data_IF_397421571766
#
_entry.id   IF_397421571766
#
_cell.length_a   1.000
_cell.length_b   1.000
_cell.length_c   1.000
_cell.angle_alpha   90.00
_cell.angle_beta   90.00
_cell.angle_gamma   90.00
#
_symmetry.space_group_name_H-M   'P 1'
#
loop_
_entity.id
_entity.type
_entity.pdbx_description
1 polymer ?
#
# COMPACT_ATOMS: atom_id res chain seq x y z
N UNK A 1 -13.92 -10.86 4.04
CA UNK A 1 -14.16 -9.97 3.59
C UNK A 1 -12.64 -9.31 3.25
N UNK A 2 -11.89 -8.86 2.01
CA UNK A 2 -11.17 -7.85 2.06
C UNK A 2 -11.02 -6.66 2.15
N UNK A 3 -10.40 -6.14 2.92
CA UNK A 3 -10.28 -4.44 2.90
C UNK A 3 -9.29 -4.40 1.91
N UNK A 4 -9.84 -3.36 1.10
CA UNK A 4 -8.96 -1.89 0.76
C UNK A 4 -8.55 -0.69 1.00
N UNK A 5 -7.59 -0.03 0.69
CA UNK A 5 -7.43 1.30 1.35
C UNK A 5 -6.72 2.07 -0.08
N UNK A 6 -7.84 2.66 -1.00
CA UNK A 6 -7.58 3.67 -1.75
C UNK A 6 -7.64 4.93 -1.39
N UNK A 7 -7.43 5.21 -2.55
CA UNK A 7 -7.74 7.21 -2.58
C UNK A 7 -6.37 8.10 -2.96
N UNK A 8 -5.19 7.05 -3.16
CA UNK A 8 -3.82 7.17 -3.27
C UNK A 8 -3.17 6.72 -4.35
N UNK A 9 -3.59 6.84 -5.75
CA UNK A 9 -5.10 7.46 -6.33
C UNK A 9 -6.21 6.31 -6.59
N UNK A 10 -6.96 7.23 -6.32
CA UNK A 10 -8.18 6.86 -7.21
C UNK A 10 -8.62 5.73 -7.50
N UNK A 11 -8.15 5.98 -8.82
CA UNK A 11 -8.03 5.48 -10.42
C UNK A 11 -7.25 4.07 -10.05
N UNK A 12 -6.07 3.77 -8.96
CA UNK A 12 -5.22 2.21 -8.87
C UNK A 12 -6.04 1.93 -8.10
N UNK A 13 -6.93 2.59 -7.04
CA UNK A 13 -7.75 1.39 -6.04
C UNK A 13 -9.28 0.75 -7.12
N UNK A 14 -9.88 1.76 -7.55
CA UNK A 14 -11.09 1.15 -8.33
C UNK A 14 -9.82 0.17 -9.65
N UNK A 15 -8.85 -0.08 -10.08
CA UNK A 15 -8.50 -0.63 -11.20
C UNK A 15 -7.88 -2.31 -10.42
N UNK A 16 -7.70 -1.82 -9.28
CA UNK A 16 -7.32 -2.88 -8.02
C UNK A 16 -9.04 -4.08 -7.81
N UNK A 17 -9.68 -3.04 -7.67
CA UNK A 17 -10.89 -4.28 -7.53
C UNK A 17 -11.78 -4.30 -8.82
N UNK A 18 -11.55 -3.98 -9.69
CA UNK A 18 -11.56 -4.28 -11.05
C UNK A 18 -10.80 -5.74 -11.62
N UNK A 19 -9.88 -5.73 -11.49
CA UNK A 19 -8.53 -6.65 -11.58
C UNK A 19 -8.79 -7.80 -10.74
N UNK A 20 -9.28 -7.62 -9.13
CA UNK A 20 -10.25 -9.04 -8.37
C UNK A 20 -11.15 -9.06 -9.29
N UNK A 21 -11.81 -8.57 -9.43
CA UNK A 21 -13.72 -9.44 -10.28
C UNK A 21 -13.00 -10.31 -11.34
N UNK A 22 -12.40 -9.43 -12.24
CA UNK A 22 -11.90 -10.54 -13.34
C UNK A 22 -10.88 -11.69 -12.66
N UNK A 23 -10.04 -11.42 -11.86
CA UNK A 23 -9.58 -13.04 -11.85
C UNK A 23 -10.08 -13.64 -11.21
N UNK A 24 -11.08 -13.40 -10.55
CA UNK A 24 -11.96 -14.60 -9.64
C UNK A 24 -12.88 -15.64 -10.63
N UNK A 25 -13.12 -15.04 -11.51
CA UNK A 25 -13.81 -15.49 -12.55
C UNK A 25 -15.52 -16.55 -12.20
N UNK A 26 -15.83 -15.87 -10.86
CA UNK A 26 -17.09 -16.53 -10.49
C UNK A 26 -18.49 -16.51 -11.87
N UNK A 27 -19.19 -17.50 -11.79
CA UNK A 27 -20.40 -17.77 -12.41
C UNK A 27 -21.78 -17.18 -11.85
N UNK A 28 -22.06 -16.90 -10.96
CA UNK A 28 -22.90 -16.05 -10.32
C UNK A 28 -22.01 -14.87 -9.17
N UNK A 29 -23.49 -14.06 -8.70
CA UNK A 29 -22.72 -13.52 -7.77
C UNK A 29 -22.39 -13.83 -6.62
N UNK A 30 -22.44 -14.33 -6.11
CA UNK A 30 -21.83 -15.61 -4.97
C UNK A 30 -20.52 -15.79 -4.23
N UNK A 31 -20.35 -16.14 -5.66
CA UNK A 31 -18.77 -16.95 -5.98
C UNK A 31 -17.69 -15.88 -5.50
N UNK A 32 -18.46 -14.31 -6.31
CA UNK A 32 -17.07 -13.07 -6.04
C UNK A 32 -16.49 -12.75 -4.66
N UNK A 33 -15.38 -12.40 -4.62
CA UNK A 33 -14.78 -12.29 -3.12
C UNK A 33 -15.57 -10.83 -2.75
N UNK A 34 -15.79 -11.62 -1.40
CA UNK A 34 -16.41 -10.46 -0.43
C UNK A 34 -15.28 -8.99 0.01
N UNK A 35 -15.32 -7.87 -0.74
CA UNK A 35 -14.56 -6.70 -0.57
C UNK A 35 -14.81 -5.19 -0.20
N UNK A 36 -14.36 -4.51 0.46
CA UNK A 36 -14.61 -2.99 0.97
C UNK A 36 -13.33 -2.20 0.20
N UNK A 37 -13.92 -1.68 -0.35
CA UNK A 37 -13.08 -0.10 -0.85
C UNK A 37 -13.54 0.77 -0.28
N UNK A 38 -12.68 1.16 0.80
CA UNK A 38 -12.19 2.67 1.27
C UNK A 38 -11.28 3.77 0.72
N UNK A 39 -12.26 4.58 -0.12
CA UNK A 39 -11.38 5.46 -1.30
C UNK A 39 -11.28 6.73 -0.19
N UNK A 40 -10.25 6.63 0.60
CA UNK A 40 -9.57 7.28 0.98
C UNK A 40 -8.93 8.68 0.34
N UNK A 41 -9.55 9.36 0.01
CA UNK A 41 -8.56 10.36 -1.60
C UNK A 41 -8.10 11.88 -0.30
N UNK A 42 -8.29 11.67 0.97
CA UNK A 42 -7.87 12.97 1.61
C UNK A 42 -6.57 12.69 2.30
N UNK A 43 -5.83 11.54 1.89
CA UNK A 43 -4.55 11.16 2.65
C UNK A 43 -3.36 12.06 1.66
N UNK A 44 -2.18 12.99 2.58
CA UNK A 44 -1.60 13.47 1.94
C UNK A 44 -0.62 13.46 1.32
N UNK A 45 -0.02 13.60 0.59
CA UNK A 45 0.80 13.40 -0.49
C UNK A 45 2.00 13.01 0.25
N UNK A 46 1.69 11.35 -0.15
CA UNK A 46 2.75 10.88 -0.02
C UNK A 46 4.59 11.19 -0.67
N UNK A 47 4.83 11.64 -1.79
CA UNK A 47 6.57 11.84 -2.10
C UNK A 47 6.97 13.34 -1.32
N UNK A 48 6.01 14.21 -1.02
CA UNK A 48 6.49 15.21 -0.64
C UNK A 48 6.21 15.24 1.50
N UNK A 49 5.87 13.67 1.58
CA UNK A 49 6.22 13.32 3.30
C UNK A 49 7.18 12.51 3.24
N UNK A 50 7.65 11.75 2.42
CA UNK A 50 9.06 10.90 2.70
C UNK A 50 10.33 12.35 2.23
N UNK A 51 10.89 12.52 3.07
CA UNK A 51 12.08 13.63 3.49
C UNK A 51 12.72 12.85 2.67
N UNK A 52 13.83 13.75 1.42
CA UNK A 52 14.59 12.89 0.64
C UNK A 52 15.91 12.71 1.15
N UNK A 53 16.03 11.82 2.13
CA UNK A 53 17.17 10.86 3.19
C UNK A 53 16.62 10.02 3.91
N UNK A 54 17.31 8.54 3.45
CA UNK A 54 18.12 7.65 3.85
C UNK A 54 17.71 6.27 3.89
N UNK A 55 18.61 5.75 3.46
CA UNK A 55 19.25 4.35 3.36
C UNK A 55 19.34 3.58 4.45
N UNK A 56 19.07 4.36 5.58
CA UNK A 56 19.87 3.69 6.87
C UNK A 56 18.33 3.83 8.06
N UNK A 57 17.94 2.87 8.64
CA UNK A 57 16.86 2.63 9.41
C UNK A 57 17.70 3.15 10.62
N UNK A 58 18.81 3.59 10.72
CA UNK A 58 19.53 3.76 11.92
C UNK A 58 19.75 5.74 12.06
N UNK A 59 19.29 6.43 12.39
CA UNK A 59 19.71 7.60 12.84
C UNK A 59 19.88 8.79 11.78
N UNK A 60 19.18 9.67 11.58
CA UNK A 60 19.20 10.93 10.79
C UNK A 60 18.26 11.82 11.75
N UNK A 61 18.64 12.91 12.19
CA UNK A 61 17.66 13.87 12.39
C UNK A 61 16.48 14.37 11.37
N UNK A 62 15.52 13.45 11.53
CA UNK A 62 14.20 14.00 10.54
C UNK A 62 14.11 15.63 10.97
N UNK A 63 14.45 16.66 10.03
CA UNK A 63 13.51 17.80 10.25
C UNK A 63 12.97 17.87 10.64
N UNK A 64 12.16 18.84 11.99
CA UNK A 64 11.08 18.94 12.35
C UNK A 64 9.64 19.00 11.41
N UNK A 65 9.72 19.67 10.36
CA UNK A 65 9.00 19.64 8.90
C UNK A 65 8.33 18.23 8.62
N UNK A 66 9.49 17.51 8.11
CA UNK A 66 9.44 16.14 7.70
C UNK A 66 8.90 15.17 8.66
N UNK A 67 9.39 15.13 9.99
CA UNK A 67 8.63 14.49 11.02
C UNK A 67 6.91 14.96 10.92
N UNK A 68 6.45 15.95 10.83
CA UNK A 68 5.13 16.58 10.85
C UNK A 68 4.65 15.74 9.82
N UNK A 69 5.26 16.08 8.65
CA UNK A 69 4.71 15.36 7.28
C UNK A 69 4.51 13.92 7.34
N UNK A 70 5.52 13.11 7.95
CA UNK A 70 5.49 11.85 7.61
C UNK A 70 4.15 11.08 8.94
N UNK A 71 4.09 11.79 10.04
CA UNK A 71 3.06 11.69 11.36
C UNK A 71 1.86 11.97 10.75
N UNK A 72 1.53 13.13 9.78
CA UNK A 72 -0.15 13.14 9.25
C UNK A 72 -0.36 11.94 8.10
N UNK A 73 0.43 11.62 7.21
CA UNK A 73 0.18 10.53 6.15
C UNK A 73 0.22 8.83 7.08
N UNK A 74 1.12 8.86 8.00
CA UNK A 74 1.27 7.81 9.12
C UNK A 74 -0.56 7.65 9.84
N UNK A 75 -0.93 9.09 10.39
CA UNK A 75 -2.21 9.32 10.89
C UNK A 75 -3.46 8.97 10.06
N UNK A 76 -3.14 9.60 8.87
CA UNK A 76 -4.77 9.29 7.35
C UNK A 76 -4.43 7.62 7.43
N UNK A 77 -3.23 7.19 7.25
CA UNK A 77 -3.58 5.83 6.67
C UNK A 77 -3.92 5.01 7.90
N UNK A 78 -3.88 4.86 8.82
CA UNK A 78 -4.15 4.54 10.16
C UNK A 78 -5.57 4.79 10.61
N UNK A 79 -5.82 5.86 10.38
CA UNK A 79 -7.20 5.68 10.38
C UNK A 79 -8.16 4.94 9.35
N UNK A 80 -7.61 5.33 7.98
CA UNK A 80 -8.10 3.97 7.39
C UNK A 80 -8.32 2.54 6.95
N UNK A 81 -6.66 2.27 7.43
CA UNK A 81 -6.99 0.74 8.18
C UNK A 81 -7.75 0.24 9.17
N UNK A 82 -7.78 1.13 10.41
CA UNK A 82 -8.48 0.77 11.56
C UNK A 82 -10.15 1.01 10.90
N UNK A 83 -10.62 1.73 10.12
CA UNK A 83 -11.81 1.74 9.66
C UNK A 83 -12.00 0.63 9.18
N UNK A 84 -11.39 -0.05 7.88
CA UNK A 84 -11.78 -1.58 7.25
C UNK A 84 -11.39 -2.79 8.83
N UNK A 85 -10.33 -2.23 9.21
CA UNK A 85 -10.94 -3.36 10.49
C UNK A 85 -11.98 -3.52 11.63
N UNK A 86 -12.58 -2.62 12.02
CA UNK A 86 -13.77 -2.28 12.31
C UNK A 86 -14.89 -2.52 11.12
N UNK A 87 -14.78 -2.55 10.44
CA UNK A 87 -15.88 -2.93 9.35
C UNK A 87 -15.66 -4.63 9.09
N UNK A 88 -15.00 -5.12 9.86
CA UNK A 88 -14.45 -6.58 10.12
C UNK A 88 -13.85 -7.41 8.41
N UNK A 89 -13.46 -6.49 8.22
CA UNK A 89 -12.15 -6.60 6.92
C UNK A 89 -10.99 -7.80 7.88
N UNK A 90 -10.75 -9.07 6.85
CA UNK A 90 -9.45 -10.49 7.72
C UNK A 90 -8.54 -9.94 7.30
N UNK A 91 -7.74 -9.27 5.86
CA UNK A 91 -6.56 -8.69 5.70
C UNK A 91 -7.34 -7.49 5.17
N UNK A 92 -6.07 -6.36 4.79
CA UNK A 92 -5.81 -5.01 3.96
C UNK A 92 -4.91 -5.08 2.62
N UNK A 93 -5.24 -4.74 1.77
CA UNK A 93 -4.95 -4.24 0.76
C UNK A 93 -4.50 -3.12 0.70
N UNK A 94 -3.85 -2.48 0.47
CA UNK A 94 -3.48 -0.71 0.00
C UNK A 94 -2.41 -0.94 -1.66
N UNK A 95 -3.01 -0.61 -2.87
CA UNK A 95 -2.87 -0.88 -3.86
C UNK A 95 -2.03 1.07 -3.86
N UNK A 96 -0.94 1.08 -3.45
CA UNK A 96 0.11 2.44 -3.93
C UNK A 96 0.87 1.91 -3.03
N UNK A 97 2.54 1.32 -4.03
CA UNK A 97 3.52 1.28 -3.57
C UNK A 97 4.09 2.54 -2.53
N UNK A 98 4.24 3.90 -3.01
CA UNK A 98 4.96 4.54 -1.87
C UNK A 98 3.98 4.68 -0.43
N UNK A 99 3.21 3.80 -0.50
CA UNK A 99 2.14 4.19 0.97
C UNK A 99 3.46 2.71 1.88
N UNK A 100 3.41 1.72 1.31
CA UNK A 100 4.49 1.27 1.89
C UNK A 100 5.71 1.34 2.69
N UNK A 101 6.12 2.69 2.49
CA UNK A 101 6.83 3.63 3.08
C UNK A 101 6.57 3.25 4.56
N UNK A 102 5.38 3.43 5.12
CA UNK A 102 4.73 3.01 6.57
C UNK A 102 4.44 1.55 6.90
N UNK A 103 4.75 1.20 6.18
CA UNK A 103 4.24 -0.45 6.22
C UNK A 103 4.28 -1.34 7.35
N UNK A 104 5.81 -1.15 8.60
CA UNK A 104 5.88 -1.37 9.56
C UNK A 104 5.33 -0.83 10.21
N UNK A 105 5.42 0.49 10.56
CA UNK A 105 4.37 1.52 11.39
C UNK A 105 2.92 1.03 11.48
N UNK A 106 2.46 0.56 9.92
CA UNK A 106 0.68 0.22 10.18
C UNK A 106 0.94 -1.36 10.88
N UNK A 107 1.53 -2.26 10.25
CA UNK A 107 1.53 -3.69 11.02
C UNK A 107 1.47 -3.64 12.13
N UNK A 108 2.87 -2.77 12.96
CA UNK A 108 2.35 -2.63 14.78
C UNK A 108 0.59 -1.99 15.27
N UNK A 109 0.74 -1.29 14.27
CA UNK A 109 -0.58 -0.85 14.91
C UNK A 109 -2.35 -1.60 14.36
N UNK A 110 -2.25 -2.10 13.85
CA UNK A 110 -3.39 -2.85 12.94
C UNK A 110 -3.41 -4.29 13.20
N UNK A 111 -4.46 -4.49 13.70
CA UNK A 111 -4.26 -6.47 14.09
C UNK A 111 -4.54 -7.43 13.41
N UNK A 112 -5.38 -6.71 11.94
CA UNK A 112 -5.43 -7.47 10.73
C UNK A 112 -4.14 -7.83 9.99
N UNK A 113 -3.86 -8.47 8.42
CA UNK A 113 -2.91 -8.48 8.07
C UNK A 113 -2.93 -7.62 7.40
N UNK A 114 -1.69 -6.54 6.86
CA UNK A 114 -1.69 -5.72 6.03
C UNK A 114 -0.83 -6.61 4.54
N UNK A 115 -1.12 -6.86 3.68
CA UNK A 115 -0.68 -7.23 2.40
C UNK A 115 0.57 -6.35 1.82
N UNK A 116 1.75 -6.64 1.50
CA UNK A 116 2.39 -5.99 1.34
C UNK A 116 3.16 -6.31 -0.09
N UNK A 117 1.90 -5.36 -0.74
CA UNK A 117 2.28 -5.56 -2.37
C UNK A 117 3.67 -5.52 -2.99
N UNK A 118 4.77 -4.31 -2.65
CA UNK A 118 5.91 -4.91 -3.60
C UNK A 118 6.41 -5.76 -3.17
N UNK A 119 6.70 -6.56 -1.83
CA UNK A 119 7.45 -7.99 -1.56
C UNK A 119 6.09 -8.90 -2.32
N UNK A 120 4.56 -8.87 -2.98
CA UNK A 120 4.51 -9.84 -3.06
C UNK A 120 4.91 -9.49 -4.83
N UNK A 121 4.37 -8.37 -5.67
CA UNK A 121 5.28 -8.19 -6.48
C UNK A 121 6.64 -8.88 -7.14
N UNK A 122 7.45 -8.74 -5.76
CA UNK A 122 8.76 -9.18 -6.50
C UNK A 122 8.99 -10.84 -6.19
N UNK A 123 8.02 -11.11 -5.30
CA UNK A 123 7.48 -12.42 -4.79
C UNK A 123 7.14 -13.53 -6.60
N UNK A 124 6.28 -12.91 -7.23
CA UNK A 124 6.10 -13.27 -7.91
C UNK A 124 6.73 -12.70 -9.57
N UNK A 125 7.61 -11.77 -9.37
CA UNK A 125 8.58 -12.02 -10.61
C UNK A 125 9.48 -12.37 -10.63
N UNK A 126 10.09 -13.28 -9.21
CA UNK A 126 11.12 -14.27 -9.36
C UNK A 126 10.32 -15.72 -9.50
N UNK A 127 8.97 -16.14 -9.44
CA UNK A 127 8.40 -17.52 -10.07
C UNK A 127 8.55 -17.06 -11.82
N UNK A 128 8.17 -15.97 -12.53
CA UNK A 128 7.99 -15.75 -13.91
C UNK A 128 9.33 -15.24 -14.50
N UNK A 129 10.33 -14.83 -13.70
CA UNK A 129 11.49 -14.55 -14.81
C UNK A 129 12.71 -15.35 -14.18
N UNK A 130 13.64 -15.93 -15.44
CA UNK A 130 14.61 -16.52 -15.40
C UNK A 130 15.70 -15.69 -14.57
N UNK A 131 16.42 -16.69 -14.38
CA UNK A 131 17.35 -16.13 -13.57
C UNK A 131 18.48 -15.52 -14.42
N UNK A 132 19.06 -14.16 -14.20
CA UNK A 132 19.82 -12.82 -14.55
C UNK A 132 18.81 -11.81 -15.68
N UNK A 133 17.16 -12.82 -15.72
CA UNK A 133 16.51 -11.60 -16.57
C UNK A 133 16.43 -9.94 -15.98
N UNK A 134 16.69 -9.18 -16.87
CA UNK A 134 16.43 -7.90 -16.79
C UNK A 134 15.23 -7.15 -16.35
N UNK A 135 14.60 -6.84 -15.38
CA UNK A 135 13.11 -6.55 -15.07
C UNK A 135 13.65 -4.95 -14.98
N UNK A 136 12.61 -4.01 -15.85
CA UNK A 136 12.56 -2.27 -15.83
C UNK A 136 11.56 -2.35 -14.63
N UNK A 137 11.80 -1.48 -13.88
CA UNK A 137 11.10 -0.67 -12.78
C UNK A 137 10.35 0.53 -13.05
N UNK A 138 8.90 0.99 -13.84
CA UNK A 138 8.58 2.25 -13.60
C UNK A 138 7.65 2.59 -12.53
N UNK A 139 8.28 3.64 -11.47
CA UNK A 139 7.44 3.53 -10.10
C UNK A 139 7.69 5.31 -10.27
N UNK A 140 7.35 5.97 -8.98
CA UNK A 140 7.42 6.91 -8.83
C UNK A 140 8.68 7.63 -8.31
N UNK A 141 9.09 9.36 -8.30
CA UNK A 141 10.33 9.06 -7.38
C UNK A 141 10.00 9.00 -5.75
N UNK A 142 8.83 9.34 -5.55
CA UNK A 142 9.01 8.61 -3.73
C UNK A 142 9.35 7.34 -3.79
N UNK A 143 8.74 5.86 -4.38
CA UNK A 143 8.88 4.96 -4.56
C UNK A 143 10.67 4.88 -4.64
N UNK A 144 11.11 5.13 -6.22
CA UNK A 144 12.26 5.09 -6.37
C UNK A 144 13.57 5.30 -4.80
N UNK A 145 13.12 6.45 -4.52
CA UNK A 145 13.75 7.19 -3.42
C UNK A 145 13.72 6.26 -2.02
N UNK A 146 12.88 5.69 -1.61
CA UNK A 146 12.61 5.32 -0.45
C UNK A 146 13.08 3.19 -0.58
N UNK A 147 13.67 2.61 -1.65
CA UNK A 147 13.94 1.34 -2.53
C UNK A 147 12.93 0.47 -2.11
N UNK A 148 11.48 0.71 -2.22
CA UNK A 148 10.17 0.00 -1.63
C UNK A 148 10.81 -1.00 -2.41
#
# INVERSE_FOLDING_TARGET
>A
MIGILGGMGTQAGLDFCNKLVMLYRGKIDQEYPLFMLYNKSNIPGRPESIGVQTRTFSALPRSSKNIIKYNKVLKSLLEGCKSLEKSGCKFIVIPCNTAHYWYEDLKIKIKIPIINMPKEVFLHAKKICKRNSKIGLLATEGTLKTEI
#
